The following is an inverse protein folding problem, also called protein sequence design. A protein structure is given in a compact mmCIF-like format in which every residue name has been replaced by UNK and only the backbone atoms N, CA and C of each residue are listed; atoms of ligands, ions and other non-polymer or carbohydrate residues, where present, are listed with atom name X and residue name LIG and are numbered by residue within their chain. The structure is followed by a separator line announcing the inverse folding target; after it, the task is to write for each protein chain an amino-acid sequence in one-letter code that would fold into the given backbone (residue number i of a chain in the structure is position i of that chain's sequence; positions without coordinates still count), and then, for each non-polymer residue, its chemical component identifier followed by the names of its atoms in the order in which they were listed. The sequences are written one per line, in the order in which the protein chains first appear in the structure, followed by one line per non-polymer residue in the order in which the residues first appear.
data_IF_898804951650
#
_entry.id   IF_898804951650
#
_cell.length_a   1.000
_cell.length_b   1.000
_cell.length_c   1.000
_cell.angle_alpha   90.00
_cell.angle_beta   90.00
_cell.angle_gamma   90.00
#
_symmetry.space_group_name_H-M   'P 1'
#
loop_
_entity.id
_entity.type
_entity.pdbx_description
1 polymer ?
#
# COMPACT_ATOMS: atom_id res chain seq x y z
N UNK A 1 14.24 27.17 8.63
CA UNK A 1 13.18 26.30 8.83
C UNK A 1 13.87 24.79 9.23
N UNK A 2 12.71 24.00 9.84
CA UNK A 2 12.88 22.79 10.46
C UNK A 2 12.55 21.47 9.54
N UNK A 3 14.00 21.40 9.07
CA UNK A 3 13.84 20.14 8.05
C UNK A 3 13.37 18.88 8.14
N UNK A 4 13.13 17.71 9.58
CA UNK A 4 12.19 17.12 10.48
C UNK A 4 10.74 17.76 10.59
N UNK A 5 9.91 16.61 10.33
CA UNK A 5 8.49 16.88 10.74
C UNK A 5 8.39 16.61 12.62
N UNK A 6 9.16 16.05 13.43
CA UNK A 6 8.79 16.28 14.82
C UNK A 6 10.15 16.46 15.08
N UNK A 7 10.93 15.64 14.63
CA UNK A 7 12.97 15.62 15.95
C UNK A 7 13.54 14.47 14.47
N UNK A 8 14.86 14.97 14.72
CA UNK A 8 15.63 14.04 13.83
C UNK A 8 15.53 12.46 14.09
N UNK A 9 15.39 12.51 15.55
CA UNK A 9 15.87 11.18 16.01
C UNK A 9 14.28 10.51 15.72
N UNK A 10 13.54 10.91 15.96
CA UNK A 10 12.10 10.40 16.03
C UNK A 10 11.48 9.99 14.42
N UNK A 11 11.67 10.84 13.44
CA UNK A 11 11.65 11.17 12.28
C UNK A 11 12.60 10.05 11.44
N UNK A 12 13.94 9.86 11.99
CA UNK A 12 14.41 8.30 11.32
C UNK A 12 13.76 7.26 11.87
N UNK A 13 13.84 6.94 13.07
CA UNK A 13 13.08 5.92 13.51
C UNK A 13 12.01 5.01 13.43
N UNK A 14 10.77 6.23 13.32
CA UNK A 14 9.60 6.21 12.90
C UNK A 14 9.11 6.25 11.26
N UNK A 15 9.59 7.33 10.15
CA UNK A 15 9.47 7.49 9.11
C UNK A 15 10.17 7.45 7.92
N UNK A 16 11.73 7.31 8.22
CA UNK A 16 12.41 7.34 7.06
C UNK A 16 13.37 6.04 7.06
N UNK A 17 13.57 5.26 8.58
CA UNK A 17 14.55 4.16 8.15
C UNK A 17 13.84 2.77 8.07
N UNK A 18 12.76 2.85 8.78
CA UNK A 18 11.59 1.64 8.59
C UNK A 18 11.69 1.23 7.16
N UNK A 19 11.39 1.80 6.12
CA UNK A 19 10.91 1.56 4.67
C UNK A 19 12.38 1.04 4.30
N UNK A 20 14.09 1.14 4.56
CA UNK A 20 14.97 0.94 3.54
C UNK A 20 15.32 -0.27 4.59
N UNK A 21 15.23 -0.30 6.12
CA UNK A 21 15.71 -1.36 6.67
C UNK A 21 14.71 -2.62 6.36
N UNK A 22 13.24 -2.55 6.13
CA UNK A 22 12.66 -3.45 5.20
C UNK A 22 12.96 -3.80 4.07
N UNK A 23 13.02 -2.83 3.02
CA UNK A 23 14.14 -3.39 1.78
C UNK A 23 15.65 -3.61 2.09
N UNK A 24 16.29 -3.25 2.82
CA UNK A 24 17.23 -4.08 2.87
C UNK A 24 17.04 -5.99 4.21
N UNK A 25 16.23 -6.18 4.50
CA UNK A 25 16.06 -7.00 5.42
C UNK A 25 15.38 -8.00 4.69
N UNK A 26 14.33 -7.78 3.39
CA UNK A 26 13.65 -8.64 2.31
C UNK A 26 14.89 -8.91 1.53
N UNK A 27 15.86 -8.08 1.38
CA UNK A 27 17.37 -8.56 0.10
C UNK A 27 18.06 -9.74 1.72
N UNK A 28 17.91 -9.41 2.58
CA UNK A 28 19.03 -10.44 3.10
C UNK A 28 18.02 -11.45 3.57
N UNK A 29 16.41 -11.92 3.31
CA UNK A 29 15.72 -13.02 3.50
C UNK A 29 15.85 -13.32 2.22
N UNK A 30 15.78 -13.50 1.44
CA UNK A 30 15.65 -13.37 -0.11
C UNK A 30 16.57 -15.27 -0.09
N UNK A 31 15.71 -15.84 -1.34
CA UNK A 31 16.04 -17.26 -1.28
C UNK A 31 16.78 -17.87 0.34
N UNK A 32 16.52 -17.81 1.38
CA UNK A 32 15.94 -18.25 2.92
C UNK A 32 14.86 -19.37 2.70
N UNK A 33 15.10 -20.37 3.61
CA UNK A 33 13.81 -21.24 3.68
C UNK A 33 12.46 -20.46 4.71
N UNK A 34 12.86 -19.41 5.04
CA UNK A 34 11.76 -19.06 5.59
C UNK A 34 10.82 -17.98 4.46
N UNK A 35 11.52 -17.63 3.57
CA UNK A 35 10.78 -17.24 2.87
C UNK A 35 10.43 -17.91 1.42
N UNK A 36 11.31 -19.29 1.37
CA UNK A 36 10.59 -20.61 -0.14
C UNK A 36 10.09 -21.37 0.47
N UNK A 37 10.06 -21.87 1.65
CA UNK A 37 9.68 -22.91 1.96
C UNK A 37 8.73 -23.22 2.53
N UNK A 38 7.27 -24.08 1.57
CA UNK A 38 5.88 -24.10 2.05
C UNK A 38 5.48 -24.27 3.26
N UNK A 39 4.84 -23.32 3.89
CA UNK A 39 4.04 -23.69 4.87
C UNK A 39 2.51 -23.31 4.98
N UNK A 40 1.72 -24.26 5.39
CA UNK A 40 0.48 -24.51 5.53
C UNK A 40 -0.62 -24.13 7.00
N UNK A 41 -1.22 -22.96 6.14
CA UNK A 41 -1.86 -22.20 7.42
C UNK A 41 -3.26 -22.42 7.00
N UNK A 42 -3.79 -22.99 8.14
CA UNK A 42 -5.61 -22.67 8.08
C UNK A 42 -5.61 -23.86 6.45
N UNK A 43 -4.78 -24.57 6.00
CA UNK A 43 -5.04 -25.04 4.71
C UNK A 43 -4.68 -24.57 3.18
N UNK A 44 -4.42 -23.19 3.56
CA UNK A 44 -3.63 -22.22 2.33
C UNK A 44 -1.91 -22.39 2.35
N UNK A 45 -1.43 -22.63 1.30
CA UNK A 45 -0.27 -22.81 1.17
C UNK A 45 0.67 -21.23 1.25
N UNK A 46 1.75 -20.97 2.19
CA UNK A 46 2.42 -20.21 2.54
C UNK A 46 3.39 -19.71 2.83
N UNK A 47 4.31 -18.58 3.20
CA UNK A 47 5.96 -19.01 3.73
C UNK A 47 6.04 -18.10 4.72
N UNK A 48 6.60 -18.76 5.69
CA UNK A 48 7.17 -17.71 6.67
C UNK A 48 7.21 -16.21 6.53
N UNK A 49 8.06 -15.70 5.47
CA UNK A 49 7.99 -14.30 5.26
C UNK A 49 6.64 -14.03 4.73
N UNK A 50 6.12 -14.64 3.97
CA UNK A 50 4.30 -14.57 3.68
C UNK A 50 3.56 -14.01 5.02
N UNK A 51 3.46 -14.69 5.72
CA UNK A 51 3.04 -14.79 6.91
C UNK A 51 3.00 -13.43 7.49
N UNK A 52 4.14 -13.45 7.41
CA UNK A 52 4.68 -12.24 8.56
C UNK A 52 4.29 -10.89 7.96
N UNK A 53 4.36 -11.14 6.52
CA UNK A 53 3.75 -9.73 5.34
C UNK A 53 2.15 -9.62 6.21
N UNK A 54 1.39 -10.75 5.96
CA UNK A 54 0.46 -10.69 5.82
C UNK A 54 -0.60 -9.95 7.70
N UNK A 55 0.36 -10.48 8.52
CA UNK A 55 0.08 -10.47 9.90
C UNK A 55 0.49 -8.66 9.96
N UNK A 56 1.57 -8.32 9.13
CA UNK A 56 1.89 -6.70 9.83
C UNK A 56 0.79 -5.58 8.60
N UNK A 57 0.49 -6.15 7.10
CA UNK A 57 -0.45 -5.64 6.87
C UNK A 57 -2.07 -5.75 7.15
N UNK A 58 -2.38 -6.70 7.71
CA UNK A 58 -3.33 -6.94 8.16
C UNK A 58 -3.48 -5.53 9.56
N UNK A 59 -2.71 -5.94 10.44
CA UNK A 59 -2.61 -5.45 12.04
C UNK A 59 -2.40 -3.42 11.32
N UNK A 60 -2.25 -3.18 10.26
CA UNK A 60 -1.60 -1.97 9.77
C UNK A 60 -3.57 -1.59 9.13
N UNK A 61 -3.88 -2.29 8.26
CA UNK A 61 -5.51 -2.27 8.07
C UNK A 61 -6.21 -1.95 8.77
N UNK A 62 -6.32 -2.86 10.02
CA UNK A 62 -7.03 -2.82 10.78
C UNK A 62 -6.78 -1.35 11.59
N UNK A 63 -5.87 -0.75 11.86
CA UNK A 63 -5.32 0.43 12.97
C UNK A 63 -5.62 1.82 12.34
N UNK A 64 -5.51 1.78 10.92
CA UNK A 64 -6.12 2.31 9.69
C UNK A 64 -7.78 2.09 9.65
N UNK A 65 -8.20 1.43 9.67
CA UNK A 65 -9.54 1.18 9.60
C UNK A 65 -10.50 1.63 10.98
N UNK A 66 -9.80 1.82 12.06
CA UNK A 66 -10.56 2.24 13.27
C UNK A 66 -10.25 3.82 13.15
N UNK A 67 -8.89 3.99 12.80
CA UNK A 67 -8.24 5.79 13.08
C UNK A 67 -9.81 6.18 12.05
N UNK A 68 -9.38 6.09 11.05
CA UNK A 68 -10.57 6.94 9.96
C UNK A 68 -11.84 6.71 10.09
N UNK A 69 -12.40 5.23 10.06
CA UNK A 69 -13.82 4.77 10.22
C UNK A 69 -14.76 4.78 11.97
N UNK A 70 -14.05 4.93 12.92
CA UNK A 70 -14.01 5.08 13.90
C UNK A 70 -13.89 6.39 14.45
N UNK A 71 -13.77 7.46 13.70
CA UNK A 71 -13.79 9.28 14.04
C UNK A 71 -14.99 9.61 14.21
N UNK A 72 -15.32 10.22 15.02
CA UNK A 72 -16.79 10.56 14.66
C UNK A 72 -17.35 11.93 14.17
N UNK A 73 -16.24 12.80 14.12
CA UNK A 73 -16.28 14.02 13.56
C UNK A 73 -16.22 13.68 12.33
N UNK A 74 -15.54 12.67 11.56
CA UNK A 74 -15.54 12.47 10.64
C UNK A 74 -16.93 11.63 9.77
N UNK A 75 -17.60 10.70 10.80
CA UNK A 75 -18.85 10.14 10.81
C UNK A 75 -19.69 11.20 10.63
N UNK A 76 -19.99 11.95 11.37
CA UNK A 76 -21.04 13.41 11.58
C UNK A 76 -21.19 13.78 9.70
N UNK A 77 -19.86 13.84 9.33
CA UNK A 77 -19.84 14.83 8.11
C UNK A 77 -19.92 14.54 7.12
N UNK A 78 -19.73 12.71 6.79
CA UNK A 78 -19.44 12.31 5.68
C UNK A 78 -20.36 10.58 6.08
N UNK A 79 -21.53 10.53 6.76
CA UNK A 79 -22.24 9.77 6.94
C UNK A 79 -23.10 8.19 5.83
N UNK A 80 -22.93 9.05 4.89
CA UNK A 80 -23.03 8.01 3.25
C UNK A 80 -22.15 7.58 3.25
N UNK A 81 -21.41 8.75 3.08
CA UNK A 81 -19.72 7.59 2.41
C UNK A 81 -19.22 6.77 3.01
N UNK A 82 -19.20 6.70 4.51
CA UNK A 82 -18.84 5.26 5.67
C UNK A 82 -19.71 4.87 5.92
N UNK A 83 -21.46 4.90 6.05
CA UNK A 83 -22.13 4.04 6.60
C UNK A 83 -22.82 3.24 4.99
N UNK A 84 -23.09 3.82 4.14
CA UNK A 84 -24.22 3.07 3.03
C UNK A 84 -23.07 2.51 1.96
N UNK A 85 -22.22 3.82 1.60
CA UNK A 85 -21.80 3.42 0.17
C UNK A 85 -20.95 2.31 0.23
N UNK A 86 -19.78 1.89 1.20
CA UNK A 86 -19.61 0.54 1.41
C UNK A 86 -20.23 -0.59 1.32
N UNK A 87 -21.46 -0.99 1.98
CA UNK A 87 -22.48 -2.02 1.41
C UNK A 87 -22.89 -2.00 0.68
N UNK A 88 -23.24 -0.60 -0.06
CA UNK A 88 -23.66 -0.75 -1.41
C UNK A 88 -22.75 -0.78 -2.56
N UNK A 89 -21.68 -0.96 -2.78
CA UNK A 89 -20.42 -1.29 -3.35
C UNK A 89 -20.13 -2.72 -2.96
N UNK A 90 -19.88 -3.22 -2.00
CA UNK A 90 -20.12 -4.42 -1.95
C UNK A 90 -21.04 -5.78 -2.18
N UNK A 91 -22.63 -5.33 -2.09
CA UNK A 91 -23.30 -5.74 -3.18
C UNK A 91 -23.61 -5.58 -4.30
N UNK A 92 -22.96 -4.87 -4.71
CA UNK A 92 -22.70 -4.52 -6.28
C UNK A 92 -21.81 -5.49 -7.21
N UNK A 93 -20.18 -5.70 -6.15
CA UNK A 93 -19.47 -6.63 -6.74
C UNK A 93 -20.24 -8.32 -6.27
N UNK A 94 -20.29 -7.77 -5.13
CA UNK A 94 -20.98 -9.72 -5.27
C UNK A 94 -22.48 -10.10 -5.60
N UNK A 95 -22.90 -9.15 -6.66
CA UNK A 95 -24.07 -9.97 -7.27
C UNK A 95 -23.54 -9.72 -8.40
N UNK A 96 -22.73 -8.99 -9.24
CA UNK A 96 -22.56 -9.06 -10.59
C UNK A 96 -20.90 -9.01 -11.24
N UNK A 97 -20.76 -10.20 -11.78
CA UNK A 97 -18.99 -10.72 -12.07
C UNK A 97 -18.39 -9.84 -12.42
N UNK A 98 -19.67 -8.66 -13.56
CA UNK A 98 -18.85 -7.72 -14.40
C UNK A 98 -18.21 -6.77 -13.62
N UNK A 99 -18.86 -6.29 -12.70
CA UNK A 99 -18.79 -5.56 -11.21
C UNK A 99 -17.20 -5.80 -10.59
N UNK A 100 -17.19 -7.07 -10.04
CA UNK A 100 -15.95 -7.68 -9.64
C UNK A 100 -14.96 -7.90 -10.89
N UNK A 101 -15.11 -7.69 -11.61
CA UNK A 101 -13.93 -8.14 -12.78
C UNK A 101 -13.50 -6.48 -13.02
N UNK A 102 -14.41 -5.78 -13.12
CA UNK A 102 -14.46 -3.88 -13.26
C UNK A 102 -13.62 -3.33 -11.52
N UNK A 103 -14.13 -3.95 -10.61
CA UNK A 103 -13.48 -3.51 -9.04
C UNK A 103 -12.32 -3.82 -8.67
N UNK A 104 -11.82 -4.83 -9.59
CA UNK A 104 -10.34 -5.35 -9.36
C UNK A 104 -9.72 -4.87 -10.43
N UNK A 105 -9.56 -4.57 -11.89
CA UNK A 105 -8.86 -3.83 -12.10
C UNK A 105 -8.71 -1.96 -11.61
N UNK A 106 -10.29 -1.69 -11.26
CA UNK A 106 -9.92 -0.17 -10.27
C UNK A 106 -9.18 -0.19 -8.63
N UNK A 107 -9.18 -1.60 -8.69
CA UNK A 107 -8.88 -1.36 -7.43
C UNK A 107 -7.20 -1.57 -7.44
N UNK A 108 -7.05 -2.28 -8.23
CA UNK A 108 -5.01 -2.36 -8.65
C UNK A 108 -4.18 -1.43 -9.17
N UNK A 109 -5.05 -0.43 -9.66
CA UNK A 109 -4.84 0.97 -10.18
C UNK A 109 -4.74 1.86 -9.40
N UNK A 110 -5.72 1.78 -8.50
CA UNK A 110 -6.31 2.85 -7.17
C UNK A 110 -5.02 2.47 -5.72
N UNK A 111 -4.38 0.97 -5.95
CA UNK A 111 -3.85 0.39 -5.06
C UNK A 111 -1.85 1.57 -5.71
N UNK A 112 -1.77 1.22 -6.89
CA UNK A 112 -0.60 1.99 -7.68
C UNK A 112 -0.66 3.58 -6.96
N UNK A 113 -2.16 3.73 -7.39
CA UNK A 113 -1.53 5.55 -7.06
C UNK A 113 -1.85 6.07 -6.16
N UNK A 114 -2.20 5.44 -5.07
CA UNK A 114 -3.14 5.96 -3.84
C UNK A 114 -1.34 5.32 -2.72
N UNK A 115 -0.82 4.43 -3.09
CA UNK A 115 0.76 4.18 -2.26
C UNK A 115 1.32 4.86 -2.78
N UNK A 116 1.76 4.98 -4.10
CA UNK A 116 2.52 6.37 -4.50
C UNK A 116 2.21 7.84 -4.27
N UNK A 117 1.02 8.20 -3.85
CA UNK A 117 0.66 9.72 -3.28
C UNK A 117 1.02 9.78 -1.85
N UNK A 118 1.02 8.67 -1.26
CA UNK A 118 1.13 8.45 0.47
C UNK A 118 2.82 8.20 0.42
N UNK A 119 3.42 7.79 -0.32
CA UNK A 119 4.81 7.58 -0.16
C UNK A 119 5.70 8.57 -0.49
N UNK A 120 5.31 9.37 -1.58
CA UNK A 120 6.24 10.60 -2.53
C UNK A 120 5.30 11.65 -1.37
N UNK A 121 4.07 11.98 -1.24
CA UNK A 121 3.28 12.45 -0.27
C UNK A 121 4.90 13.07 1.01
N UNK A 122 4.92 11.63 2.07
CA UNK A 122 5.76 11.82 2.90
C UNK A 122 6.89 12.53 2.35
N UNK A 123 7.82 12.00 1.52
CA UNK A 123 9.15 12.83 0.84
C UNK A 123 9.00 13.93 0.97
N UNK A 124 8.02 14.87 -0.02
CA UNK A 124 7.57 16.08 0.05
C UNK A 124 8.00 16.91 1.25
N UNK A 125 7.43 16.25 2.15
CA UNK A 125 7.41 17.01 3.66
C UNK A 125 8.32 17.53 3.74
N UNK A 126 9.60 16.59 3.61
CA UNK A 126 11.10 17.16 4.06
C UNK A 126 11.83 17.74 2.44
N UNK A 127 11.34 17.13 1.28
CA UNK A 127 11.52 18.33 0.62
C UNK A 127 11.71 19.76 0.64
N UNK A 128 10.04 20.01 0.95
CA UNK A 128 9.70 21.14 1.45
C UNK A 128 10.37 22.21 2.33
N UNK A 129 10.24 21.43 3.58
CA UNK A 129 11.37 21.45 5.09
C UNK A 129 13.04 22.14 4.68
N UNK A 130 13.45 21.76 3.65
CA UNK A 130 14.80 21.82 2.90
C UNK A 130 14.70 23.04 2.08
N UNK A 131 13.74 23.22 1.34
CA UNK A 131 13.88 24.59 0.41
C UNK A 131 13.73 24.09 -0.83
N UNK A 132 13.41 22.88 -1.22
CA UNK A 132 12.87 22.59 -2.38
C UNK A 132 11.61 22.77 -3.72
N UNK A 133 11.68 23.95 -4.33
CA UNK A 133 10.13 24.07 -5.19
C UNK A 133 9.28 22.61 -5.31
N UNK A 134 8.21 22.90 -4.53
CA UNK A 134 6.98 22.16 -4.70
C UNK A 134 6.35 21.90 -5.60
N UNK A 135 6.37 22.60 -6.80
CA UNK A 135 5.42 22.08 -7.96
C UNK A 135 6.79 21.67 -8.82
N UNK A 136 7.61 21.53 -8.70
CA UNK A 136 8.78 20.70 -9.52
C UNK A 136 8.91 19.59 -9.02
N UNK A 137 9.42 19.38 -7.62
CA UNK A 137 9.09 17.86 -7.00
C UNK A 137 8.24 17.12 -7.39
N UNK A 138 6.83 17.99 -6.91
CA UNK A 138 5.65 16.97 -7.17
C UNK A 138 5.54 16.45 -8.89
N UNK A 139 6.37 16.74 -9.82
CA UNK A 139 5.75 16.06 -11.11
C UNK A 139 6.63 15.17 -10.96
N UNK A 140 7.92 15.34 -10.73
CA UNK A 140 9.17 14.41 -10.49
C UNK A 140 8.24 12.79 -9.84
N UNK A 141 8.05 13.21 -8.28
CA UNK A 141 7.57 12.18 -7.72
C UNK A 141 6.33 11.53 -8.73
N UNK A 142 5.70 11.98 -9.08
CA UNK A 142 4.37 11.35 -9.93
C UNK A 142 4.99 10.76 -11.03
N UNK A 143 6.25 11.15 -11.42
CA UNK A 143 6.27 10.17 -13.04
C UNK A 143 6.99 9.26 -12.33
N UNK A 144 8.33 9.21 -11.26
CA UNK A 144 9.26 8.07 -10.53
C UNK A 144 7.64 7.52 -9.84
N UNK A 145 6.95 7.40 -9.74
CA UNK A 145 6.21 6.37 -8.74
C UNK A 145 5.11 5.75 -10.21
N UNK A 146 4.99 6.12 -11.20
CA UNK A 146 4.57 5.25 -11.97
C UNK A 146 5.88 4.46 -12.73
N UNK A 147 6.67 5.10 -12.80
CA UNK A 147 8.02 4.13 -13.29
C UNK A 147 8.44 3.06 -12.41
N UNK A 148 8.64 3.23 -10.92
CA UNK A 148 8.80 2.51 -9.88
C UNK A 148 7.38 1.50 -9.44
N UNK A 149 6.33 1.84 -9.66
CA UNK A 149 5.47 0.61 -9.52
C UNK A 149 4.71 0.15 -10.98
N UNK A 150 4.59 0.80 -12.03
CA UNK A 150 4.64 -0.09 -13.18
C UNK A 150 5.55 -0.83 -14.04
N UNK A 151 6.46 0.31 -13.54
CA UNK A 151 8.00 -0.47 -14.61
C UNK A 151 8.34 -1.99 -14.33
N UNK A 152 8.14 -2.71 -13.45
CA UNK A 152 8.38 -4.02 -12.65
C UNK A 152 7.41 -4.65 -13.29
N UNK A 153 6.02 -4.28 -13.34
CA UNK A 153 4.97 -4.90 -13.76
C UNK A 153 4.97 -5.01 -15.29
N UNK A 154 5.24 -3.70 -16.32
CA UNK A 154 5.27 -3.71 -17.32
C UNK A 154 6.88 -4.49 -17.89
N UNK A 155 7.93 -4.36 -17.00
CA UNK A 155 8.81 -5.38 -17.66
C UNK A 155 8.55 -7.06 -17.55
N UNK A 156 7.41 -7.31 -16.96
CA UNK A 156 7.03 -8.74 -17.24
C UNK A 156 7.55 -9.12 -15.83
N UNK A 157 8.65 -8.34 -14.70
CA UNK A 157 9.21 -9.32 -13.42
C UNK A 157 8.20 -9.79 -12.26
N UNK A 158 7.03 -9.37 -12.37
CA UNK A 158 5.79 -9.37 -11.51
C UNK A 158 4.22 -9.62 -12.13
N UNK A 159 4.08 -9.67 -13.70
CA UNK A 159 2.42 -9.79 -14.70
C UNK A 159 2.25 -11.01 -14.06
N UNK A 160 3.41 -12.21 -14.15
CA UNK A 160 2.65 -13.61 -14.18
C UNK A 160 2.21 -13.68 -12.50
N UNK A 161 2.47 -12.92 -11.58
CA UNK A 161 2.01 -13.06 -10.59
C UNK A 161 0.71 -12.67 -10.42
N UNK A 162 0.51 -11.65 -11.00
CA UNK A 162 -0.98 -10.78 -11.27
C UNK A 162 -1.94 -11.39 -11.86
N UNK A 163 -1.32 -12.06 -13.28
CA UNK A 163 -2.75 -12.66 -13.87
C UNK A 163 -2.64 -13.87 -13.19
N UNK A 164 -2.27 -14.93 -12.25
CA UNK A 164 -2.54 -15.35 -11.67
C UNK A 164 -3.86 -15.83 -10.94
N UNK A 165 -4.03 -14.43 -10.49
CA UNK A 165 -5.53 -13.97 -10.22
C UNK A 165 -6.57 -14.05 -10.96
N UNK A 166 -6.69 -14.08 -12.31
CA UNK A 166 -7.29 -14.11 -13.45
C UNK A 166 -7.81 -15.90 -13.82
N UNK A 167 -6.88 -16.59 -13.19
CA UNK A 167 -7.45 -18.07 -13.78
C UNK A 167 -7.97 -18.49 -12.55
N UNK A 168 -8.80 -17.66 -11.50
CA UNK A 168 -9.55 -18.29 -10.62
C UNK A 168 -10.87 -18.29 -10.67
N UNK A 169 -11.04 -17.77 -12.25
CA UNK A 169 -12.43 -17.03 -12.24
C UNK A 169 -13.10 -17.68 -13.52
#
# INVERSE_FOLDING_TARGET
MKRYIVSPAYDWLLFLAPPVLALGLGVAISGSGFATDALVVAGDPTTGAGLCIGVLIHAHLVAVFFRSHANPKILRRFPIRFLVIPPLVWLAIALSPWLAILATVVATFWDVWHSGAQTFGFGRIYDRNAGFPVHEARRLDFWLNQLLYAGPILAGATLMEHLVVLEDF
#
